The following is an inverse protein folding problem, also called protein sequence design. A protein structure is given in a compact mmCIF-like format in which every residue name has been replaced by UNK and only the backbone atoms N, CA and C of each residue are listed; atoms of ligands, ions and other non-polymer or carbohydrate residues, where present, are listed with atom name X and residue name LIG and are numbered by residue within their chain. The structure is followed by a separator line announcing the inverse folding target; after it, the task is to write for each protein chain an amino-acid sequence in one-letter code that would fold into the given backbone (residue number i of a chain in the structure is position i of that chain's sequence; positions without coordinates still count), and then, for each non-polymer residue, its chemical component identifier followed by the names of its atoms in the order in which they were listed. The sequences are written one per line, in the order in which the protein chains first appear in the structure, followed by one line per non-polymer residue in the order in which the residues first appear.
data_IF_381054272151
#
_entry.id   IF_381054272151
#
_cell.length_a   1.000
_cell.length_b   1.000
_cell.length_c   1.000
_cell.angle_alpha   90.00
_cell.angle_beta   90.00
_cell.angle_gamma   90.00
#
_symmetry.space_group_name_H-M   'P 1'
#
loop_
_entity.id
_entity.type
_entity.pdbx_description
1 polymer ?
#
# COMPACT_ATOMS: atom_id res chain seq x y z
N UNK A 1 30.32 5.10 37.29
CA UNK A 1 29.66 5.82 36.51
C UNK A 1 28.25 6.61 37.94
N UNK A 2 28.24 7.88 37.34
CA UNK A 2 26.87 8.97 37.86
C UNK A 2 26.03 9.36 36.88
N UNK A 3 24.38 8.62 37.18
CA UNK A 3 23.42 8.93 36.48
C UNK A 3 22.86 10.09 37.12
N UNK A 4 22.35 10.47 35.80
CA UNK A 4 21.36 11.63 35.84
C UNK A 4 20.13 11.40 36.57
N UNK A 5 19.48 10.31 36.31
CA UNK A 5 18.23 9.52 36.71
C UNK A 5 18.79 9.14 37.91
N UNK A 6 17.39 8.72 38.83
CA UNK A 6 17.95 7.85 40.23
C UNK A 6 17.50 6.63 39.98
N UNK A 7 18.08 5.89 39.59
CA UNK A 7 18.37 4.61 39.95
C UNK A 7 18.54 3.56 41.16
N UNK A 8 17.80 2.12 40.42
CA UNK A 8 17.59 1.07 41.94
C UNK A 8 19.06 0.28 42.07
N UNK A 9 19.30 -0.69 43.39
CA UNK A 9 20.57 -1.50 43.31
C UNK A 9 21.13 -2.05 42.40
N UNK A 10 19.72 -2.41 41.26
CA UNK A 10 20.26 -3.31 39.87
C UNK A 10 20.09 -2.06 38.95
N UNK A 11 20.61 -0.93 38.97
CA UNK A 11 20.82 -0.03 37.69
C UNK A 11 19.85 0.38 36.77
N UNK A 12 18.72 0.13 37.66
CA UNK A 12 17.31 0.54 36.48
C UNK A 12 16.60 1.26 37.33
N UNK A 13 16.38 2.16 35.60
CA UNK A 13 15.63 3.92 36.21
C UNK A 13 14.23 3.79 37.36
N UNK A 14 14.05 4.80 38.11
CA UNK A 14 12.87 4.54 38.91
C UNK A 14 12.30 5.70 38.65
N UNK A 15 12.47 6.29 37.63
CA UNK A 15 11.99 7.50 37.24
C UNK A 15 11.34 7.81 35.55
N UNK A 16 10.63 8.41 35.22
CA UNK A 16 10.77 8.48 33.70
C UNK A 16 10.21 10.02 33.75
N UNK A 17 11.68 10.86 33.16
CA UNK A 17 11.22 12.36 33.28
C UNK A 17 11.22 12.54 31.42
N UNK A 18 9.91 12.29 30.94
CA UNK A 18 10.13 12.41 29.23
C UNK A 18 10.72 13.11 28.51
N UNK A 19 10.87 14.58 28.86
CA UNK A 19 11.72 15.49 28.55
C UNK A 19 13.17 16.02 28.86
N UNK A 20 14.09 15.23 29.46
CA UNK A 20 15.39 15.08 29.56
C UNK A 20 16.58 14.19 28.64
N UNK A 21 16.02 14.86 27.54
CA UNK A 21 17.09 13.89 26.45
C UNK A 21 18.42 14.32 26.23
N UNK A 22 19.02 15.55 26.31
CA UNK A 22 19.81 16.21 26.37
C UNK A 22 21.03 15.59 27.15
N UNK A 23 21.68 14.67 26.64
CA UNK A 23 22.86 14.72 27.63
C UNK A 23 24.05 13.71 26.77
N UNK A 24 25.41 13.17 27.73
CA UNK A 24 26.09 12.21 27.17
C UNK A 24 25.37 10.66 27.12
N UNK A 25 26.41 9.48 26.57
CA UNK A 25 26.29 8.46 26.72
C UNK A 25 25.63 8.12 28.03
N UNK A 26 26.53 8.21 28.75
CA UNK A 26 26.75 7.87 30.13
C UNK A 26 26.27 8.16 31.61
N UNK A 27 25.60 9.51 30.90
CA UNK A 27 24.33 9.92 32.23
C UNK A 27 22.93 9.49 31.58
N UNK A 28 22.72 9.78 30.76
CA UNK A 28 21.03 8.98 30.51
C UNK A 28 21.10 8.39 29.34
N UNK A 29 21.43 7.47 29.45
CA UNK A 29 21.15 5.74 28.62
C UNK A 29 19.69 5.14 28.62
N UNK A 30 18.81 5.56 29.95
CA UNK A 30 17.68 5.35 29.86
C UNK A 30 16.56 6.13 28.84
N UNK A 31 16.76 7.23 29.15
CA UNK A 31 16.00 8.39 28.50
C UNK A 31 16.52 8.21 27.10
N UNK A 32 17.38 7.61 26.60
CA UNK A 32 18.13 7.95 24.93
C UNK A 32 17.36 6.74 24.42
N UNK A 33 17.28 5.10 25.00
CA UNK A 33 17.40 4.17 24.86
C UNK A 33 15.53 4.25 24.66
N UNK A 34 15.00 4.34 25.47
CA UNK A 34 13.20 4.52 25.04
C UNK A 34 13.25 5.88 23.66
N UNK A 35 13.54 7.05 23.48
CA UNK A 35 13.18 7.89 22.21
C UNK A 35 13.68 7.68 20.93
N UNK A 36 14.74 6.70 21.35
CA UNK A 36 15.39 5.60 20.07
C UNK A 36 14.61 4.72 19.94
N UNK A 37 14.07 3.93 20.78
CA UNK A 37 12.85 2.82 20.53
C UNK A 37 11.93 3.27 19.41
N UNK A 38 11.03 4.71 20.34
CA UNK A 38 9.94 5.01 19.93
C UNK A 38 10.48 5.54 18.07
N UNK A 39 11.62 6.56 18.00
CA UNK A 39 11.41 6.78 16.41
C UNK A 39 11.63 5.71 15.90
N UNK A 40 12.34 4.94 15.96
CA UNK A 40 12.47 3.43 15.32
C UNK A 40 11.14 2.91 14.89
N UNK A 41 10.34 3.11 16.12
CA UNK A 41 9.07 2.13 15.71
C UNK A 41 8.11 3.14 15.06
N UNK A 42 8.31 4.43 15.23
CA UNK A 42 7.33 5.17 13.73
C UNK A 42 8.31 5.21 12.48
N UNK A 43 9.57 5.21 12.68
CA UNK A 43 10.18 4.66 10.84
C UNK A 43 9.64 3.60 10.40
N UNK A 44 9.58 2.47 11.38
CA UNK A 44 9.48 1.64 10.74
C UNK A 44 7.80 1.23 10.30
N UNK A 45 6.58 1.53 11.19
CA UNK A 45 5.74 1.64 10.80
C UNK A 45 5.20 2.56 9.86
N UNK A 46 5.80 3.48 9.70
CA UNK A 46 5.37 4.30 8.36
C UNK A 46 6.32 3.63 7.21
N UNK A 47 7.11 3.56 7.43
CA UNK A 47 8.08 2.29 6.10
C UNK A 47 7.05 1.24 5.76
N UNK A 48 6.28 0.56 6.69
CA UNK A 48 5.20 -0.42 6.14
C UNK A 48 3.76 -0.05 5.65
N UNK A 49 3.75 1.02 5.83
CA UNK A 49 2.71 1.48 5.63
C UNK A 49 2.11 2.77 4.22
N UNK A 50 4.05 3.13 3.82
CA UNK A 50 4.02 4.51 2.83
C UNK A 50 3.58 3.71 1.61
N UNK A 51 3.64 2.51 1.10
CA UNK A 51 3.71 1.66 -0.26
C UNK A 51 1.29 1.66 -0.28
N UNK A 52 1.32 1.70 0.60
CA UNK A 52 -0.66 1.30 1.00
C UNK A 52 -1.25 2.43 -0.21
N UNK A 53 -1.17 3.57 -0.13
CA UNK A 53 -1.80 4.69 -0.60
C UNK A 53 -1.12 5.09 -2.07
N UNK A 54 0.19 4.45 -2.34
CA UNK A 54 0.59 4.41 -3.36
C UNK A 54 0.87 3.20 -4.51
N UNK A 55 -0.08 2.38 -4.14
CA UNK A 55 -0.42 0.68 -4.85
C UNK A 55 -1.12 1.26 -6.16
N UNK A 56 -2.04 2.26 -6.71
CA UNK A 56 -2.70 2.35 -7.70
C UNK A 56 -1.35 2.80 -8.85
N UNK A 57 -0.43 3.99 -8.05
CA UNK A 57 0.78 4.46 -9.08
C UNK A 57 1.48 3.60 -9.12
N UNK A 58 2.21 2.62 -8.57
CA UNK A 58 3.06 1.81 -9.09
C UNK A 58 1.88 0.44 -9.75
N UNK A 59 0.89 0.24 -9.61
CA UNK A 59 0.30 -0.58 -10.74
C UNK A 59 0.41 0.32 -11.78
N UNK A 60 0.49 1.72 -11.89
CA UNK A 60 0.47 1.99 -13.37
C UNK A 60 2.06 2.23 -13.83
N UNK A 61 2.81 2.24 -13.02
CA UNK A 61 4.54 2.38 -13.53
C UNK A 61 4.94 0.96 -13.83
N UNK A 62 3.90 -0.03 -13.11
CA UNK A 62 4.58 -1.66 -13.63
C UNK A 62 3.67 -2.19 -14.71
N UNK A 63 2.94 -0.97 -15.75
CA UNK A 63 2.21 -1.74 -16.76
C UNK A 63 0.83 -2.49 -16.51
N UNK A 64 0.70 -2.59 -15.24
CA UNK A 64 -0.33 -4.33 -14.83
C UNK A 64 -1.83 -3.73 -14.81
N UNK A 65 -1.98 -2.50 -15.24
CA UNK A 65 -3.25 -1.88 -14.78
C UNK A 65 -4.20 -2.61 -15.91
N UNK A 66 -5.40 -2.66 -15.89
CA UNK A 66 -6.36 -3.61 -16.56
C UNK A 66 -6.44 -2.65 -17.94
N UNK A 67 -6.89 -1.89 -17.66
CA UNK A 67 -6.63 -0.41 -18.71
C UNK A 67 -5.78 0.02 -19.53
N UNK A 68 -4.53 -0.61 -19.37
CA UNK A 68 -3.15 -0.63 -20.01
C UNK A 68 -3.14 -1.98 -20.44
N UNK A 69 -3.71 -3.30 -19.71
CA UNK A 69 -3.42 -4.29 -20.76
C UNK A 69 -4.51 -4.42 -21.81
N UNK A 70 -5.71 -4.26 -20.94
CA UNK A 70 -6.42 -4.21 -22.61
C UNK A 70 -7.43 -2.69 -22.46
N UNK A 71 -6.93 -1.96 -23.88
CA UNK A 71 -7.82 -1.13 -24.00
C UNK A 71 -9.14 -0.81 -24.16
N UNK A 72 -9.80 0.09 -22.98
CA UNK A 72 -11.45 0.37 -23.19
C UNK A 72 -11.79 0.17 -25.13
N UNK A 73 -11.11 0.81 -26.02
CA UNK A 73 -11.35 0.92 -27.56
C UNK A 73 -11.29 -0.24 -27.96
N UNK A 74 -10.60 -1.18 -27.47
CA UNK A 74 -10.19 -2.65 -28.62
C UNK A 74 -10.95 -3.79 -27.62
N UNK A 75 -11.33 -3.84 -26.04
CA UNK A 75 -12.30 -4.87 -25.37
C UNK A 75 -12.98 -3.79 -24.26
N UNK A 76 -13.93 -3.34 -24.99
CA UNK A 76 -15.06 -2.26 -24.16
C UNK A 76 -16.15 -3.86 -23.62
N UNK A 77 -16.50 -4.77 -23.47
CA UNK A 77 -17.44 -5.76 -23.07
C UNK A 77 -16.49 -6.56 -21.82
N UNK A 78 -15.51 -5.82 -21.60
CA UNK A 78 -14.32 -6.71 -20.37
C UNK A 78 -15.15 -6.27 -18.93
N UNK A 79 -15.88 -7.25 -18.28
CA UNK A 79 -16.50 -7.05 -16.84
C UNK A 79 -15.62 -6.26 -15.73
N UNK A 80 -14.05 -5.70 -16.05
CA UNK A 80 -13.47 -5.31 -15.00
C UNK A 80 -14.41 -3.81 -15.42
N UNK A 81 -13.92 -3.07 -16.23
CA UNK A 81 -14.77 -1.77 -16.86
C UNK A 81 -16.52 -1.81 -16.39
N UNK A 82 -17.26 -3.07 -16.88
CA UNK A 82 -18.12 -2.80 -16.53
C UNK A 82 -18.99 -2.98 -15.45
N UNK A 83 -18.06 -2.97 -14.54
CA UNK A 83 -18.24 -2.78 -12.58
C UNK A 83 -17.82 -1.57 -12.25
N UNK A 84 -17.10 -0.67 -13.05
CA UNK A 84 -16.31 0.42 -12.54
C UNK A 84 -17.01 1.59 -12.51
N UNK A 85 -17.30 2.48 -11.12
CA UNK A 85 -18.07 3.58 -11.02
C UNK A 85 -17.30 4.43 -10.22
N UNK A 86 -17.53 5.70 -10.89
CA UNK A 86 -16.47 6.78 -10.72
C UNK A 86 -17.13 7.27 -8.81
N UNK A 87 -16.74 6.92 -7.69
CA UNK A 87 -16.71 7.52 -6.52
C UNK A 87 -16.71 8.76 -6.17
N UNK A 88 -16.17 9.71 -7.27
CA UNK A 88 -16.09 11.47 -6.84
C UNK A 88 -17.46 11.88 -8.03
N UNK A 89 -17.95 11.44 -9.36
CA UNK A 89 -18.92 11.37 -10.24
C UNK A 89 -19.79 11.15 -10.02
N UNK A 90 -20.09 9.85 -9.55
CA UNK A 90 -21.07 9.00 -9.50
C UNK A 90 -21.24 8.14 -10.40
N UNK A 91 -20.75 8.36 -11.71
CA UNK A 91 -21.08 7.81 -13.33
C UNK A 91 -20.40 6.95 -13.49
N UNK A 92 -21.21 5.67 -13.75
CA UNK A 92 -20.81 4.73 -14.35
C UNK A 92 -19.92 4.58 -15.72
N UNK A 93 -19.49 3.65 -15.76
CA UNK A 93 -19.08 3.10 -17.44
C UNK A 93 -19.94 2.70 -18.26
N UNK A 94 -20.55 2.55 -17.94
CA UNK A 94 -22.24 1.89 -18.75
C UNK A 94 -23.31 2.96 -18.65
N UNK A 95 -23.59 4.17 -19.54
CA UNK A 95 -24.19 5.24 -19.24
C UNK A 95 -25.44 4.50 -18.86
N UNK A 96 -26.19 3.46 -19.24
CA UNK A 96 -27.66 2.88 -19.47
C UNK A 96 -27.85 2.00 -18.28
N UNK A 97 -27.07 1.41 -17.99
CA UNK A 97 -26.37 0.43 -16.70
C UNK A 97 -26.27 -1.16 -17.33
N UNK A 98 -26.09 -1.64 -16.66
CA UNK A 98 -25.09 -3.51 -17.35
C UNK A 98 -26.40 -4.15 -16.93
N UNK A 99 -26.03 -4.89 -18.30
CA UNK A 99 -26.81 -6.07 -19.22
C UNK A 99 -26.31 -7.51 -18.05
N UNK A 100 -26.92 -8.12 -17.55
CA UNK A 100 -26.50 -9.26 -16.73
C UNK A 100 -27.14 -10.53 -17.12
N UNK A 101 -26.49 -11.18 -17.34
CA UNK A 101 -27.35 -12.63 -17.97
C UNK A 101 -26.85 -14.04 -17.32
N UNK A 102 -27.82 -14.53 -16.31
CA UNK A 102 -26.77 -15.47 -15.30
C UNK A 102 -26.25 -15.13 -14.23
N UNK A 103 -26.36 -13.60 -14.07
CA UNK A 103 -25.64 -13.34 -13.18
C UNK A 103 -23.78 -12.99 -13.27
N UNK A 104 -23.43 -13.35 -14.78
CA UNK A 104 -21.95 -12.59 -15.19
C UNK A 104 -22.44 -11.33 -16.35
N UNK A 105 -21.45 -10.27 -15.83
CA UNK A 105 -21.72 -8.96 -17.03
C UNK A 105 -21.61 -9.28 -18.31
N UNK A 106 -22.13 -9.23 -19.09
CA UNK A 106 -21.97 -9.59 -20.45
C UNK A 106 -21.35 -7.88 -21.07
N UNK A 107 -22.46 -6.90 -20.95
CA UNK A 107 -22.44 -5.64 -21.75
C UNK A 107 -23.16 -4.42 -20.98
N UNK A 108 -23.19 -3.43 -21.64
CA UNK A 108 -24.00 -2.22 -21.15
C UNK A 108 -25.16 -2.30 -21.70
N UNK A 109 -26.18 -1.78 -20.81
CA UNK A 109 -27.46 -1.21 -21.96
C UNK A 109 -27.08 -0.30 -23.04
N UNK A 110 -28.50 -0.17 -24.23
CA UNK A 110 -28.22 0.10 -25.29
C UNK A 110 -28.81 1.53 -25.44
N UNK A 111 -27.85 2.80 -25.79
CA UNK A 111 -28.54 3.89 -25.86
C UNK A 111 -30.12 3.82 -26.12
N UNK A 112 -30.82 4.77 -25.20
CA UNK A 112 -32.11 5.40 -25.67
C UNK A 112 -32.41 5.56 -27.04
N UNK A 113 -33.59 5.22 -27.38
CA UNK A 113 -33.59 5.76 -28.59
C UNK A 113 -34.18 7.46 -29.24
N UNK A 114 -34.42 7.84 -28.00
CA UNK A 114 -34.83 9.11 -28.07
C UNK A 114 -33.35 10.22 -28.03
N UNK A 115 -32.19 9.57 -27.33
CA UNK A 115 -30.66 10.23 -27.18
C UNK A 115 -29.97 10.36 -28.61
N UNK A 116 -30.60 9.09 -29.36
CA UNK A 116 -29.57 8.90 -30.78
C UNK A 116 -30.58 9.58 -31.77
N UNK A 117 -31.25 10.23 -31.65
CA UNK A 117 -31.96 10.91 -32.55
C UNK A 117 -32.36 12.67 -32.45
N UNK A 118 -31.87 12.75 -31.21
CA UNK A 118 -32.27 14.11 -30.46
C UNK A 118 -30.95 15.08 -31.07
N UNK A 119 -31.26 16.23 -31.90
CA UNK A 119 -30.03 17.75 -32.43
C UNK A 119 -29.74 17.97 -30.98
N UNK A 120 -29.88 17.59 -30.11
CA UNK A 120 -29.46 18.44 -28.71
C UNK A 120 -28.92 17.79 -27.66
N UNK A 121 -28.37 16.45 -27.96
CA UNK A 121 -27.49 15.46 -27.16
C UNK A 121 -26.21 15.61 -27.63
N UNK A 122 -25.31 15.78 -27.00
CA UNK A 122 -24.10 15.75 -26.68
C UNK A 122 -23.17 14.60 -27.09
N UNK A 123 -22.19 14.38 -27.94
CA UNK A 123 -21.38 13.39 -28.37
C UNK A 123 -21.27 12.63 -27.91
N UNK A 124 -21.22 12.84 -25.99
CA UNK A 124 -20.55 11.77 -25.25
C UNK A 124 -22.11 11.06 -24.95
N UNK A 125 -22.99 11.65 -25.25
CA UNK A 125 -24.49 11.26 -25.09
C UNK A 125 -25.19 9.87 -25.83
N UNK A 126 -24.50 9.91 -26.77
CA UNK A 126 -24.96 8.81 -28.04
C UNK A 126 -23.67 8.03 -27.95
N UNK A 127 -23.00 7.88 -26.83
CA UNK A 127 -21.99 6.52 -27.04
C UNK A 127 -22.48 5.71 -25.83
N UNK A 128 -22.36 4.43 -26.20
CA UNK A 128 -23.12 3.47 -25.41
C UNK A 128 -22.37 2.99 -23.97
N UNK A 129 -21.51 3.62 -24.09
CA UNK A 129 -20.15 3.37 -22.95
C UNK A 129 -19.11 4.81 -22.57
N UNK A 130 -19.02 5.29 -21.53
CA UNK A 130 -18.08 6.43 -21.46
C UNK A 130 -16.60 5.74 -20.72
N UNK A 131 -15.31 6.07 -21.55
CA UNK A 131 -14.07 5.77 -21.27
C UNK A 131 -13.54 6.77 -20.75
N UNK A 132 -14.17 7.60 -20.68
CA UNK A 132 -13.65 8.96 -20.15
C UNK A 132 -14.11 8.88 -18.14
N UNK A 133 -14.38 8.51 -17.72
CA UNK A 133 -14.87 8.42 -16.52
C UNK A 133 -14.30 7.15 -15.96
N UNK A 134 -12.79 6.25 -16.49
CA UNK A 134 -12.59 5.52 -16.08
C UNK A 134 -10.91 6.36 -15.10
N UNK A 135 -10.52 5.67 -14.28
CA UNK A 135 -9.36 6.40 -13.86
C UNK A 135 -7.72 5.83 -14.48
N UNK A 136 -7.03 6.90 -13.96
CA UNK A 136 -5.49 6.50 -15.34
C UNK A 136 -5.15 5.08 -14.79
N UNK A 137 -5.88 4.16 -13.76
CA UNK A 137 -5.41 2.63 -13.20
C UNK A 137 -6.58 1.84 -12.80
N UNK A 138 -7.13 1.22 -13.58
CA UNK A 138 -8.68 0.15 -13.36
C UNK A 138 -8.03 -1.14 -12.17
N UNK A 139 -8.29 -1.08 -10.93
CA UNK A 139 -8.12 -2.51 -10.55
C UNK A 139 -9.10 -3.10 -9.07
N UNK A 140 -10.15 -3.24 -10.15
CA UNK A 140 -11.28 -3.96 -9.91
C UNK A 140 -11.10 -5.40 -9.13
N UNK A 141 -11.98 -6.53 -8.33
CA UNK A 141 -12.08 -7.25 -7.77
C UNK A 141 -11.97 -8.27 -8.98
N UNK A 142 -11.15 -9.63 -9.50
CA UNK A 142 -11.02 -10.27 -10.14
C UNK A 142 -10.09 -10.38 -11.49
N UNK A 143 -8.99 -8.75 -11.46
CA UNK A 143 -7.90 -8.20 -12.21
C UNK A 143 -6.74 -8.62 -11.66
N UNK A 144 -5.34 -8.64 -12.60
CA UNK A 144 -3.97 -8.96 -12.16
C UNK A 144 -3.75 -8.21 -11.43
N UNK A 145 -4.04 -6.74 -11.64
CA UNK A 145 -3.33 -5.56 -10.44
C UNK A 145 -3.80 -6.10 -9.28
N UNK A 146 -4.82 -6.16 -8.84
CA UNK A 146 -5.36 -6.32 -7.47
C UNK A 146 -5.49 -7.90 -7.19
N UNK A 147 -4.87 -8.63 -7.62
CA UNK A 147 -4.34 -9.89 -7.19
C UNK A 147 -2.68 -10.03 -7.01
N UNK A 148 -1.99 -8.84 -7.60
CA UNK A 148 -0.64 -8.75 -7.06
C UNK A 148 -0.40 -7.65 -5.98
N UNK A 149 -1.44 -6.34 -6.35
CA UNK A 149 -1.36 -5.65 -4.39
C UNK A 149 -1.22 -6.72 -3.50
N UNK A 150 -2.90 -7.18 -3.22
CA UNK A 150 -3.23 -8.51 -2.20
C UNK A 150 -2.29 -9.40 -1.93
N UNK A 151 -1.75 -9.89 -2.32
CA UNK A 151 -0.39 -11.24 -2.65
C UNK A 151 0.42 -10.25 -1.92
N UNK A 152 1.18 -8.84 -2.43
CA UNK A 152 2.15 -8.29 -2.12
C UNK A 152 1.84 -7.76 -0.48
N UNK A 153 0.63 -7.84 0.19
CA UNK A 153 0.08 -7.08 1.24
C UNK A 153 -0.08 -8.55 2.14
N UNK A 154 0.05 -9.67 1.81
CA UNK A 154 -0.32 -11.02 2.45
C UNK A 154 1.27 -11.02 2.73
N UNK A 155 2.36 -11.51 1.44
CA UNK A 155 3.54 -11.53 1.69
C UNK A 155 4.33 -10.97 2.62
N UNK A 156 4.23 -9.49 2.89
CA UNK A 156 4.53 -8.32 3.63
C UNK A 156 4.10 -9.32 5.17
N UNK A 157 2.42 -9.63 5.48
CA UNK A 157 2.17 -9.60 6.61
C UNK A 157 2.95 -11.16 7.21
N UNK A 158 3.31 -12.01 6.34
CA UNK A 158 3.83 -13.45 6.31
C UNK A 158 5.37 -13.58 6.97
N UNK A 159 6.32 -12.37 6.18
CA UNK A 159 7.64 -11.62 6.81
C UNK A 159 7.62 -11.44 8.57
N UNK A 160 6.40 -10.55 8.27
CA UNK A 160 6.24 -9.74 10.01
C UNK A 160 6.18 -10.53 11.23
N UNK A 161 5.26 -11.69 10.74
CA UNK A 161 5.53 -13.01 12.14
C UNK A 161 6.36 -13.56 12.19
N UNK A 162 6.94 -14.31 10.98
CA UNK A 162 8.53 -14.84 11.08
C UNK A 162 9.73 -13.89 11.50
N UNK A 163 9.57 -12.55 10.85
CA UNK A 163 10.81 -11.94 11.87
C UNK A 163 10.55 -11.57 13.56
N UNK A 164 9.38 -11.46 13.72
CA UNK A 164 9.17 -11.76 15.20
C UNK A 164 9.49 -12.74 16.16
N UNK A 165 8.95 -13.69 15.45
CA UNK A 165 9.49 -15.00 16.14
C UNK A 165 11.04 -15.50 16.32
N UNK A 166 11.91 -15.10 14.97
CA UNK A 166 13.41 -15.13 15.05
C UNK A 166 13.93 -13.68 15.88
N UNK A 167 13.10 -13.05 16.04
CA UNK A 167 14.01 -11.60 17.03
C UNK A 167 13.97 -11.92 18.12
N UNK A 168 12.92 -13.00 19.04
CA UNK A 168 12.97 -13.41 20.33
C UNK A 168 14.41 -14.14 20.63
N UNK A 169 14.83 -14.66 19.78
CA UNK A 169 15.88 -15.78 19.75
C UNK A 169 17.20 -14.52 19.99
N UNK A 170 17.07 -13.37 18.61
CA UNK A 170 18.22 -12.61 18.04
C UNK A 170 18.36 -11.67 18.90
N UNK A 171 17.25 -11.26 20.26
CA UNK A 171 17.51 -10.13 21.11
C UNK A 171 18.57 -10.84 22.10
N UNK A 172 18.49 -11.88 22.69
CA UNK A 172 18.53 -12.95 23.74
C UNK A 172 20.08 -13.37 23.24
N UNK A 173 20.85 -13.45 22.27
CA UNK A 173 21.82 -13.66 21.58
C UNK A 173 22.95 -12.27 21.54
N UNK A 174 22.20 -11.31 20.82
CA UNK A 174 22.86 -10.20 20.16
C UNK A 174 22.42 -9.29 20.84
N UNK A 175 21.81 -8.47 21.77
CA UNK A 175 21.35 -7.81 22.99
C UNK A 175 20.50 -7.02 22.52
N UNK A 176 19.41 -6.53 22.54
CA UNK A 176 18.71 -5.54 21.98
C UNK A 176 19.08 -4.09 20.61
N UNK A 177 19.96 -3.63 21.37
CA UNK A 177 20.90 -2.51 20.23
C UNK A 177 20.92 -3.32 19.00
N UNK A 178 22.55 -4.08 19.24
CA UNK A 178 22.65 -4.95 17.63
C UNK A 178 21.14 -5.69 16.81
N UNK A 179 20.47 -5.62 17.58
CA UNK A 179 19.33 -6.35 16.92
C UNK A 179 18.58 -5.08 15.98
N UNK A 180 18.51 -4.09 16.59
CA UNK A 180 17.33 -2.75 16.09
C UNK A 180 18.26 -2.10 15.57
N UNK A 181 19.77 -2.03 15.71
CA UNK A 181 20.31 -1.37 14.59
C UNK A 181 20.41 -2.43 13.05
N UNK A 182 20.53 -3.39 13.05
CA UNK A 182 20.86 -4.26 11.89
C UNK A 182 19.44 -4.19 11.24
N UNK A 183 18.29 -4.90 12.34
CA UNK A 183 16.78 -4.70 11.44
C UNK A 183 16.39 -3.13 10.73
N UNK A 184 17.00 -2.23 11.20
CA UNK A 184 16.52 -0.79 10.52
C UNK A 184 17.91 -0.15 9.28
N UNK A 185 18.80 -1.42 9.43
CA UNK A 185 19.92 -1.00 8.53
C UNK A 185 18.99 -1.93 7.18
N UNK A 186 18.96 -3.23 7.26
CA UNK A 186 17.56 -4.38 6.31
C UNK A 186 17.16 -3.59 6.08
N UNK A 187 15.81 -3.04 6.66
CA UNK A 187 14.90 -2.15 6.00
C UNK A 187 15.15 -1.06 5.53
N UNK A 188 16.14 -0.47 6.05
CA UNK A 188 16.15 0.79 4.93
C UNK A 188 16.93 0.58 3.76
N UNK A 189 17.40 -0.42 3.61
CA UNK A 189 17.83 -0.95 2.34
C UNK A 189 17.01 -1.44 1.11
N UNK A 190 16.23 -2.40 1.54
CA UNK A 190 14.97 -2.43 0.88
C UNK A 190 13.67 -1.85 0.41
N UNK A 191 13.43 -0.48 1.25
CA UNK A 191 12.77 0.44 1.36
C UNK A 191 13.42 1.75 0.19
N UNK A 192 14.76 1.81 0.28
CA UNK A 192 15.72 2.26 -0.79
C UNK A 192 15.28 1.78 -2.19
N UNK A 193 15.62 0.63 -1.99
CA UNK A 193 15.23 -0.79 -3.15
C UNK A 193 13.65 -0.17 -3.69
N UNK A 194 12.76 -0.07 -3.11
CA UNK A 194 11.00 0.41 -3.43
C UNK A 194 11.12 1.28 -4.88
N UNK A 195 12.21 2.18 -4.99
CA UNK A 195 12.05 3.17 -5.77
C UNK A 195 12.58 2.28 -7.06
N UNK A 196 13.14 1.38 -7.21
CA UNK A 196 13.01 0.48 -8.17
C UNK A 196 12.27 -0.22 -8.85
N UNK A 197 10.95 -0.15 -8.31
CA UNK A 197 9.69 -1.30 -8.99
C UNK A 197 9.05 -0.85 -10.34
N UNK A 198 9.55 -2.35 -10.89
CA UNK A 198 9.51 -1.97 -12.19
C UNK A 198 8.45 -3.35 -13.14
N UNK A 199 8.45 -4.02 -12.05
CA UNK A 199 7.24 -5.51 -12.24
C UNK A 199 6.88 -6.23 -10.83
N UNK A 200 5.69 -6.95 -11.31
CA UNK A 200 4.85 -6.99 -10.18
C UNK A 200 5.22 -8.20 -9.37
N UNK A 201 6.89 -9.00 -9.73
CA UNK A 201 7.31 -9.94 -8.93
C UNK A 201 8.17 -9.08 -8.12
N UNK A 202 8.67 -7.75 -8.45
CA UNK A 202 9.96 -7.41 -7.39
C UNK A 202 9.24 -6.03 -6.70
N UNK A 203 7.75 -6.29 -6.77
CA UNK A 203 6.63 -5.24 -5.99
C UNK A 203 6.72 -6.10 -4.87
N UNK A 204 6.49 -7.53 -5.18
CA UNK A 204 5.59 -8.19 -3.79
C UNK A 204 6.97 -8.55 -3.37
N UNK A 205 8.25 -9.12 -3.79
CA UNK A 205 9.82 -9.14 -2.98
C UNK A 205 9.78 -7.73 -1.99
N UNK A 206 10.05 -7.02 -2.57
CA UNK A 206 10.15 -6.11 -1.83
C UNK A 206 8.96 -5.16 -0.39
N UNK A 207 7.92 -5.82 -0.45
CA UNK A 207 6.85 -5.79 0.26
C UNK A 207 7.27 -6.95 1.24
N UNK A 208 8.16 -8.15 0.85
CA UNK A 208 8.45 -9.03 1.96
C UNK A 208 9.54 -8.57 2.79
N UNK A 209 10.24 -8.22 2.27
CA UNK A 209 11.79 -7.83 2.96
C UNK A 209 11.48 -6.92 3.75
N UNK A 210 10.30 -5.85 3.88
CA UNK A 210 10.34 -4.41 4.59
C UNK A 210 9.30 -4.67 5.67
#
# INVERSE_FOLDING_TARGET
MEYKLAVDSTKKATELPLLRVCGTVQQNPHMRAFWASTISFFLAFLGWFALAPLGLEVATSMGTCENQLFPPTDCPTRPAYLKFKNLKSGLSYCQYGVLKEEGQLIDCKDVPADVVSGADSTAEQKEKYRPQVLAKCVCTPGTECKSVIANAGVASVASTIFVRIALGTLLERFGPVNVQCGLMSFGAFWVAMAAAITAPWNYTLIRFFI
#
